data_IF_801304640297
#
_entry.id   IF_801304640297
#
_cell.length_a   1.000
_cell.length_b   1.000
_cell.length_c   1.000
_cell.angle_alpha   90.00
_cell.angle_beta   90.00
_cell.angle_gamma   90.00
#
_symmetry.space_group_name_H-M   'P 1'
#
loop_
_entity.id
_entity.type
_entity.pdbx_description
1 polymer ?
#
# COMPACT_ATOMS: atom_id res chain seq x y z
N UNK A 1 0.48 -13.97 16.86
CA UNK A 1 -0.02 -15.19 17.89
C UNK A 1 -1.50 -14.93 17.74
N UNK A 2 -1.57 -13.38 18.63
CA UNK A 2 -3.09 -12.94 19.20
C UNK A 2 -3.77 -12.71 17.55
N UNK A 3 -3.64 -12.57 16.03
CA UNK A 3 -3.97 -12.81 14.76
C UNK A 3 -4.83 -14.22 14.71
N UNK A 4 -4.02 -15.03 14.92
CA UNK A 4 -4.44 -15.92 14.54
C UNK A 4 -5.09 -17.07 15.41
N UNK A 5 -5.20 -16.84 17.04
CA UNK A 5 -5.95 -16.77 17.81
C UNK A 5 -7.33 -16.68 17.32
N UNK A 6 -7.25 -15.42 17.14
CA UNK A 6 -8.17 -14.24 16.99
C UNK A 6 -8.79 -15.01 15.78
N UNK A 7 -8.30 -15.34 14.65
CA UNK A 7 -9.18 -16.23 13.39
C UNK A 7 -10.02 -17.29 13.83
N UNK A 8 -8.99 -18.14 14.37
CA UNK A 8 -9.82 -19.88 15.33
C UNK A 8 -11.17 -19.22 16.05
N UNK A 9 -10.98 -18.21 17.07
CA UNK A 9 -12.14 -17.94 17.56
C UNK A 9 -13.40 -17.59 16.97
N UNK A 10 -12.90 -16.65 15.32
CA UNK A 10 -14.11 -15.53 14.68
C UNK A 10 -14.87 -17.16 13.78
N UNK A 11 -14.04 -17.96 13.53
CA UNK A 11 -14.25 -19.32 12.92
C UNK A 11 -15.18 -20.24 13.83
N UNK A 12 -14.94 -20.90 14.83
CA UNK A 12 -15.90 -21.35 16.03
C UNK A 12 -17.20 -20.70 16.54
N UNK A 13 -17.00 -19.04 16.71
CA UNK A 13 -18.54 -18.48 16.77
C UNK A 13 -19.26 -18.42 15.54
N UNK A 14 -18.39 -18.22 14.30
CA UNK A 14 -19.46 -18.54 13.63
C UNK A 14 -19.97 -19.71 13.42
N UNK A 15 -19.86 -20.95 12.92
CA UNK A 15 -20.21 -22.32 13.21
C UNK A 15 -20.74 -22.66 14.03
N UNK A 16 -20.46 -21.89 15.45
CA UNK A 16 -21.51 -22.12 16.69
C UNK A 16 -22.54 -21.36 16.89
N UNK A 17 -22.64 -20.32 15.97
CA UNK A 17 -23.66 -19.32 15.58
C UNK A 17 -25.04 -19.55 14.97
N UNK A 18 -24.13 -20.31 13.77
CA UNK A 18 -24.86 -20.89 12.63
C UNK A 18 -25.64 -22.16 13.08
N UNK A 19 -25.11 -23.51 14.30
CA UNK A 19 -25.88 -24.16 14.55
C UNK A 19 -26.93 -23.90 15.52
N UNK A 20 -26.42 -22.97 16.07
CA UNK A 20 -27.70 -22.98 17.52
C UNK A 20 -28.84 -21.52 16.92
N UNK A 21 -28.38 -21.04 15.62
CA UNK A 21 -29.52 -20.46 15.32
C UNK A 21 -30.57 -21.55 14.05
N UNK A 22 -30.10 -22.13 13.45
CA UNK A 22 -30.40 -23.26 12.88
C UNK A 22 -31.80 -24.25 13.79
N UNK A 23 -31.78 -24.08 14.77
CA UNK A 23 -33.27 -24.74 15.37
C UNK A 23 -34.31 -23.91 15.47
N UNK A 24 -35.47 -24.67 16.02
CA UNK A 24 -36.25 -23.95 16.34
C UNK A 24 -37.15 -24.77 17.41
N UNK A 25 -37.11 -24.72 18.58
CA UNK A 25 -36.72 -23.01 18.94
C UNK A 25 -35.17 -22.75 18.77
N UNK A 26 -34.59 -21.15 18.40
CA UNK A 26 -33.25 -21.12 18.77
C UNK A 26 -32.62 -21.40 20.14
N UNK A 27 -31.33 -22.10 20.06
CA UNK A 27 -30.70 -22.07 21.23
C UNK A 27 -29.94 -20.37 21.80
N UNK A 28 -30.88 -19.99 22.07
CA UNK A 28 -30.63 -18.47 22.21
C UNK A 28 -29.34 -18.10 23.27
N UNK A 29 -28.72 -19.06 24.16
CA UNK A 29 -27.78 -18.92 25.18
C UNK A 29 -26.25 -19.44 24.25
N UNK A 30 -26.92 -20.58 23.40
CA UNK A 30 -25.40 -20.90 22.66
C UNK A 30 -25.22 -19.99 21.26
N UNK A 31 -26.37 -19.28 21.50
CA UNK A 31 -26.00 -18.24 20.05
C UNK A 31 -25.21 -16.68 20.91
N UNK A 32 -26.13 -16.82 21.92
CA UNK A 32 -25.68 -15.75 22.50
C UNK A 32 -23.94 -15.90 22.86
N UNK A 33 -23.48 -16.93 23.46
CA UNK A 33 -22.18 -17.53 23.50
C UNK A 33 -20.93 -17.40 22.39
N UNK A 34 -21.73 -17.90 21.44
CA UNK A 34 -21.28 -18.09 19.91
C UNK A 34 -21.02 -16.21 19.79
N UNK A 35 -21.57 -15.34 20.09
CA UNK A 35 -21.25 -14.02 19.36
C UNK A 35 -20.32 -13.22 20.01
N UNK A 36 -20.32 -13.82 21.54
CA UNK A 36 -19.35 -13.24 22.89
C UNK A 36 -17.89 -13.81 21.81
N UNK A 37 -18.02 -15.01 21.31
CA UNK A 37 -16.96 -15.47 21.05
C UNK A 37 -15.84 -14.98 20.03
N UNK A 38 -17.14 -14.98 19.13
CA UNK A 38 -16.82 -14.00 17.88
C UNK A 38 -16.57 -12.52 18.19
N UNK A 39 -16.87 -11.71 19.21
CA UNK A 39 -16.81 -10.55 19.51
C UNK A 39 -14.86 -10.70 20.11
N UNK A 40 -14.83 -11.35 21.02
CA UNK A 40 -13.03 -11.25 21.45
C UNK A 40 -12.52 -11.64 20.11
N UNK A 41 -12.70 -12.66 19.06
CA UNK A 41 -12.41 -12.80 18.14
C UNK A 41 -11.97 -11.76 17.17
N UNK A 42 -12.37 -10.96 17.36
CA UNK A 42 -12.08 -9.68 16.56
C UNK A 42 -11.74 -8.84 17.54
N UNK A 43 -11.92 -8.37 18.60
CA UNK A 43 -10.77 -7.70 19.36
C UNK A 43 -9.22 -8.32 19.05
N UNK A 44 -9.14 -9.50 19.29
CA UNK A 44 -7.71 -9.84 19.52
C UNK A 44 -7.09 -10.24 17.88
N UNK A 45 -8.07 -10.12 17.11
CA UNK A 45 -7.59 -9.61 15.92
C UNK A 45 -6.63 -8.61 15.24
N UNK A 46 -7.73 -7.85 16.07
CA UNK A 46 -7.60 -6.03 15.71
C UNK A 46 -6.26 -5.65 16.85
N UNK A 47 -6.18 -6.06 17.83
CA UNK A 47 -5.00 -6.11 18.57
C UNK A 47 -3.41 -6.73 17.58
N UNK A 48 -3.92 -7.51 17.09
CA UNK A 48 -2.77 -8.43 16.05
C UNK A 48 -2.29 -7.73 15.24
N UNK A 49 -3.32 -7.16 14.45
CA UNK A 49 -3.04 -6.43 13.38
C UNK A 49 -2.10 -5.28 13.75
N UNK A 50 -2.55 -4.50 14.59
CA UNK A 50 -1.80 -3.16 15.46
C UNK A 50 -0.35 -3.56 15.61
N UNK A 51 -0.12 -4.99 16.15
CA UNK A 51 1.26 -4.92 17.08
C UNK A 51 2.18 -5.45 15.36
N UNK A 52 1.76 -6.08 14.45
CA UNK A 52 2.08 -6.31 13.45
C UNK A 52 2.89 -4.99 12.52
N UNK A 53 1.93 -3.70 12.21
CA UNK A 53 2.44 -2.61 12.18
C UNK A 53 3.32 -1.76 12.92
N UNK A 54 2.81 -1.74 14.53
CA UNK A 54 4.02 -1.35 14.57
C UNK A 54 5.14 -2.09 14.98
N UNK A 55 5.42 -3.26 15.10
CA UNK A 55 6.62 -4.29 14.54
C UNK A 55 7.38 -3.57 13.20
N UNK A 56 6.69 -3.85 12.61
CA UNK A 56 6.96 -3.64 11.03
C UNK A 56 7.22 -1.68 10.91
N UNK A 57 6.86 -0.96 11.57
CA UNK A 57 7.72 0.28 12.02
C UNK A 57 8.92 0.85 12.56
N UNK A 58 8.92 -0.16 13.83
CA UNK A 58 10.03 0.02 14.89
C UNK A 58 11.13 -1.18 14.34
N UNK A 59 10.81 -1.82 13.17
CA UNK A 59 11.85 -2.51 13.24
C UNK A 59 12.57 -1.78 11.32
N UNK A 60 12.20 -0.76 11.19
CA UNK A 60 13.08 -0.01 10.38
C UNK A 60 12.51 -0.09 8.73
N UNK A 61 11.16 -1.33 8.52
CA UNK A 61 10.82 -1.80 7.64
C UNK A 61 10.03 -0.87 6.98
N UNK A 62 10.05 0.12 6.69
CA UNK A 62 8.94 0.73 6.27
C UNK A 62 9.10 1.66 7.53
N UNK A 63 8.93 3.18 7.26
CA UNK A 63 8.78 4.28 7.90
C UNK A 63 8.80 5.72 6.86
N UNK A 64 8.00 6.97 7.64
CA UNK A 64 8.02 8.01 6.75
C UNK A 64 9.04 8.45 6.27
N UNK A 65 10.34 8.96 7.04
CA UNK A 65 11.30 8.92 6.67
C UNK A 65 11.98 8.21 5.12
N UNK A 66 11.88 6.72 5.28
CA UNK A 66 12.66 5.78 4.39
C UNK A 66 11.48 6.15 3.26
N UNK A 67 10.37 5.97 3.19
CA UNK A 67 9.59 6.40 2.05
C UNK A 67 9.18 7.95 1.64
N UNK A 68 9.97 8.54 2.21
CA UNK A 68 10.40 9.59 1.81
C UNK A 68 11.52 10.18 0.91
N UNK A 69 12.50 9.58 1.60
CA UNK A 69 14.17 9.30 0.65
C UNK A 69 14.43 8.41 -0.30
N UNK A 70 13.04 7.34 -0.62
CA UNK A 70 12.66 6.58 -1.48
C UNK A 70 12.31 7.53 -2.68
N UNK A 71 11.08 8.33 -2.54
CA UNK A 71 10.37 9.28 -3.04
C UNK A 71 11.18 10.15 -3.91
N UNK A 72 12.19 10.74 -2.61
CA UNK A 72 12.75 11.68 -3.35
C UNK A 72 14.02 11.18 -4.12
N UNK A 73 14.69 10.23 -4.20
CA UNK A 73 15.26 9.52 -5.08
C UNK A 73 14.43 9.28 -6.08
N UNK A 74 13.65 8.80 -6.44
CA UNK A 74 12.74 7.91 -7.27
C UNK A 74 12.31 9.94 -8.32
N UNK A 75 11.98 10.91 -7.53
CA UNK A 75 11.74 12.01 -8.22
C UNK A 75 13.37 12.82 -8.98
N UNK A 76 14.23 12.46 -8.02
CA UNK A 76 15.43 13.30 -8.97
C UNK A 76 16.52 12.34 -10.10
N UNK A 77 16.00 11.12 -10.13
CA UNK A 77 16.26 10.05 -11.34
C UNK A 77 15.83 10.43 -12.36
N UNK A 78 13.96 10.49 -12.05
CA UNK A 78 13.39 10.92 -12.96
C UNK A 78 13.77 12.20 -13.99
N UNK A 79 13.55 13.23 -12.72
CA UNK A 79 14.35 14.42 -13.07
C UNK A 79 15.29 14.60 -14.30
N UNK A 80 16.38 14.03 -14.41
CA UNK A 80 18.12 13.51 -15.09
C UNK A 80 17.50 12.92 -16.00
N UNK A 81 16.03 12.10 -16.61
CA UNK A 81 15.94 11.50 -17.52
C UNK A 81 14.87 12.72 -18.37
N UNK A 82 14.39 13.59 -17.77
CA UNK A 82 13.97 14.44 -18.50
C UNK A 82 14.66 15.76 -18.72
N UNK A 83 15.54 16.04 -18.05
CA UNK A 83 16.71 16.87 -18.68
C UNK A 83 17.91 16.86 -19.14
N UNK A 84 18.35 15.40 -19.64
CA UNK A 84 19.01 14.54 -20.31
C UNK A 84 18.24 14.47 -21.80
N UNK A 85 16.80 14.92 -21.77
CA UNK A 85 16.45 14.12 -23.02
C UNK A 85 16.97 12.91 -23.60
N UNK A 86 17.26 12.08 -22.82
CA UNK A 86 18.07 10.99 -23.66
C UNK A 86 16.89 10.70 -24.78
N UNK A 87 18.52 10.69 -26.18
CA UNK A 87 17.83 10.43 -27.61
C UNK A 87 17.31 8.65 -27.64
N UNK A 88 18.48 8.49 -26.57
CA UNK A 88 18.21 7.01 -26.80
C UNK A 88 17.15 6.14 -25.58
N UNK A 89 16.03 5.76 -26.97
CA UNK A 89 14.92 5.42 -25.44
C UNK A 89 15.44 3.94 -24.89
N UNK A 90 16.07 3.08 -25.51
CA UNK A 90 16.05 1.91 -25.04
C UNK A 90 16.97 2.46 -23.42
N UNK A 91 17.96 3.45 -23.46
CA UNK A 91 18.74 3.73 -22.27
C UNK A 91 17.39 4.41 -21.23
N UNK A 92 16.96 5.61 -21.79
CA UNK A 92 15.40 5.64 -21.03
C UNK A 92 14.56 4.53 -20.23
N UNK A 93 14.13 4.11 -21.07
CA UNK A 93 13.42 2.85 -20.62
C UNK A 93 14.01 1.95 -19.42
N UNK A 94 15.52 1.52 -19.74
CA UNK A 94 15.93 1.05 -18.88
C UNK A 94 16.14 1.51 -17.58
N UNK A 95 16.27 3.11 -17.64
CA UNK A 95 16.61 3.63 -16.12
C UNK A 95 15.28 3.58 -15.44
N UNK A 96 13.89 3.93 -16.57
CA UNK A 96 12.56 4.37 -15.85
C UNK A 96 12.46 3.01 -15.60
N UNK A 97 12.54 1.47 -16.00
CA UNK A 97 12.33 0.21 -15.64
C UNK A 97 13.13 0.24 -13.66
N UNK A 98 14.30 0.96 -13.83
CA UNK A 98 15.08 0.40 -12.41
C UNK A 98 14.18 1.32 -11.49
N UNK A 99 13.61 2.51 -12.43
CA UNK A 99 12.85 3.50 -11.05
C UNK A 99 11.79 2.39 -10.51
N UNK A 100 10.64 2.22 -11.64
CA UNK A 100 9.84 1.25 -11.12
C UNK A 100 10.40 0.08 -9.87
N UNK A 101 11.10 -0.55 -10.42
CA UNK A 101 11.59 -1.00 -9.31
C UNK A 101 11.71 -0.94 -8.07
N UNK A 102 12.54 0.61 -7.99
CA UNK A 102 12.61 1.07 -6.65
C UNK A 102 11.00 1.62 -5.86
N UNK A 103 10.21 2.25 -7.08
CA UNK A 103 8.43 2.53 -6.70
C UNK A 103 7.84 1.25 -6.18
N UNK A 104 8.17 -0.24 -6.32
CA UNK A 104 7.92 -1.66 -6.01
C UNK A 104 7.78 -1.70 -4.48
N UNK A 105 9.45 -1.38 -4.54
CA UNK A 105 9.81 -1.16 -3.03
C UNK A 105 8.94 0.22 -2.26
N UNK A 106 8.82 0.87 -2.65
CA UNK A 106 7.70 2.00 -1.97
C UNK A 106 6.50 1.44 -1.73
N UNK A 107 5.95 0.85 -2.45
CA UNK A 107 4.59 0.14 -2.31
C UNK A 107 4.66 -0.67 -1.19
N UNK A 108 5.69 -1.45 -1.08
CA UNK A 108 5.65 -2.70 -0.04
C UNK A 108 5.79 -2.43 1.24
N UNK A 109 6.62 -1.26 1.49
CA UNK A 109 6.77 -0.64 2.42
C UNK A 109 6.17 0.34 3.31
N UNK A 110 4.84 0.91 2.43
CA UNK A 110 3.91 1.85 2.87
C UNK A 110 2.89 1.26 3.84
N UNK A 111 2.84 0.34 4.24
CA UNK A 111 1.59 -0.20 5.34
C UNK A 111 1.68 0.47 6.55
N UNK A 112 3.32 0.76 7.01
CA UNK A 112 3.31 1.26 8.32
C UNK A 112 2.35 2.49 8.52
N UNK A 113 1.95 3.43 7.41
CA UNK A 113 1.73 4.67 7.46
C UNK A 113 0.12 4.43 8.17
N UNK A 114 -0.33 3.03 7.77
CA UNK A 114 -2.09 2.68 8.29
C UNK A 114 -1.75 3.47 10.01
N UNK A 115 -0.67 3.56 10.88
CA UNK A 115 -0.23 3.92 11.72
C UNK A 115 -0.93 5.81 11.95
N UNK A 116 -0.64 6.63 11.04
CA UNK A 116 -0.70 7.65 10.97
C UNK A 116 -2.40 7.97 10.73
N UNK A 117 -2.87 6.63 10.04
CA UNK A 117 -4.38 6.77 9.68
C UNK A 117 -5.16 6.00 8.54
N UNK A 118 -5.62 5.14 8.55
CA UNK A 118 -6.14 4.06 7.30
C UNK A 118 -6.70 5.54 6.19
N UNK A 119 -7.04 6.82 6.32
CA UNK A 119 -7.60 7.86 5.71
C UNK A 119 -5.84 8.22 4.53
N UNK A 120 -5.01 8.66 6.03
CA UNK A 120 -4.04 9.39 5.17
C UNK A 120 -2.76 8.27 4.25
N UNK A 121 -2.83 7.37 4.76
CA UNK A 121 -2.40 6.02 3.88
C UNK A 121 -2.99 6.12 2.54
N UNK A 122 -4.11 6.19 2.80
CA UNK A 122 -5.28 5.90 1.40
C UNK A 122 -4.47 7.22 0.40
N UNK A 123 -4.83 8.49 0.79
CA UNK A 123 -4.61 9.42 0.04
C UNK A 123 -3.55 9.61 -0.46
N UNK A 124 -2.16 9.02 0.23
CA UNK A 124 -0.63 9.30 -0.64
C UNK A 124 -0.76 7.98 -1.15
N UNK A 125 -1.29 6.65 -0.94
CA UNK A 125 -1.33 5.62 -2.06
C UNK A 125 -1.96 5.75 -3.33
N UNK A 126 -2.95 6.43 -3.18
CA UNK A 126 -4.46 7.01 -4.15
C UNK A 126 -3.27 7.77 -5.10
N UNK A 127 -2.67 8.70 -4.71
CA UNK A 127 -1.72 9.75 -5.38
C UNK A 127 -0.49 8.73 -6.32
N UNK A 128 0.15 8.06 -5.09
CA UNK A 128 1.49 7.46 -5.62
C UNK A 128 1.10 6.18 -7.01
N UNK A 129 -0.17 5.97 -6.71
CA UNK A 129 -0.65 4.34 -7.65
C UNK A 129 -0.97 5.45 -9.00
N UNK A 130 -1.57 6.33 -9.34
CA UNK A 130 -1.76 7.52 -10.15
C UNK A 130 -0.33 7.50 -10.88
N UNK A 131 0.57 8.08 -9.91
CA UNK A 131 1.83 8.10 -10.92
C UNK A 131 2.75 7.24 -11.30
N UNK A 132 2.37 5.73 -10.48
CA UNK A 132 3.03 4.74 -11.18
C UNK A 132 2.52 4.37 -12.13
N UNK A 133 1.07 3.95 -12.77
CA UNK A 133 0.40 3.89 -13.74
C UNK A 133 0.72 4.96 -14.82
N UNK A 134 1.11 5.96 -14.58
CA UNK A 134 1.66 7.06 -15.65
C UNK A 134 3.15 6.87 -16.18
N UNK A 135 4.16 6.47 -15.10
CA UNK A 135 5.35 6.31 -15.44
C UNK A 135 5.10 4.64 -16.26
N UNK A 136 4.47 3.74 -15.54
CA UNK A 136 4.31 2.69 -16.62
C UNK A 136 4.12 2.58 -18.03
N UNK A 137 2.99 3.38 -18.21
CA UNK A 137 2.87 3.89 -19.66
C UNK A 137 4.18 4.27 -20.37
N UNK A 138 4.34 5.13 -19.87
CA UNK A 138 5.80 6.18 -19.94
C UNK A 138 6.27 5.06 -20.59
N UNK A 139 6.85 4.03 -19.62
CA UNK A 139 8.18 3.21 -19.66
C UNK A 139 7.55 2.10 -21.09
N UNK A 140 6.24 2.32 -21.02
CA UNK A 140 5.34 1.20 -22.51
C UNK A 140 5.52 2.07 -23.30
N UNK A 141 5.39 3.03 -23.70
CA UNK A 141 5.44 4.06 -24.75
C UNK A 141 7.19 4.12 -25.72
N UNK A 142 7.79 3.96 -24.23
CA UNK A 142 9.50 4.12 -24.58
C UNK A 142 10.15 2.83 -25.57
N UNK A 143 9.39 1.63 -24.96
CA UNK A 143 9.58 0.16 -25.67
C UNK A 143 8.80 0.21 -27.19
N UNK A 144 7.82 0.94 -27.35
CA UNK A 144 7.02 0.78 -28.86
C UNK A 144 7.25 1.26 -29.56
N UNK A 145 8.44 2.59 -29.20
CA UNK A 145 8.83 4.10 -29.75
C UNK A 145 8.17 4.99 -29.73
N UNK A 146 7.18 5.04 -29.01
CA UNK A 146 6.71 6.41 -29.26
C UNK A 146 7.05 7.38 -27.80
N UNK A 147 8.24 7.82 -28.44
CA UNK A 147 8.60 9.26 -27.69
C UNK A 147 7.75 10.52 -27.24
N UNK A 148 7.16 10.52 -27.68
CA UNK A 148 6.30 12.01 -27.77
C UNK A 148 5.45 11.87 -26.00
N UNK A 149 4.74 10.08 -26.66
CA UNK A 149 3.32 9.55 -25.34
C UNK A 149 4.35 9.55 -24.74
N UNK A 150 5.34 8.43 -24.76
CA UNK A 150 6.78 8.39 -23.46
C UNK A 150 7.00 9.82 -22.39
N UNK A 151 6.99 10.60 -22.72
CA UNK A 151 7.38 11.74 -22.50
C UNK A 151 6.57 12.66 -22.11
N UNK A 152 5.27 13.16 -22.19
CA UNK A 152 4.15 13.03 -21.86
C UNK A 152 3.53 12.23 -20.54
N UNK A 153 3.87 11.09 -20.66
CA UNK A 153 3.40 10.17 -19.82
C UNK A 153 4.41 10.45 -18.48
N UNK A 154 5.99 10.68 -18.38
CA UNK A 154 6.43 10.71 -17.91
C UNK A 154 6.33 11.88 -17.24
N UNK A 155 6.41 12.73 -17.89
CA UNK A 155 6.56 13.95 -17.16
C UNK A 155 4.73 14.21 -15.88
N UNK A 156 4.16 13.61 -16.38
CA UNK A 156 2.72 13.61 -15.87
C UNK A 156 2.93 12.73 -14.50
N UNK A 157 3.53 11.66 -14.55
CA UNK A 157 4.19 10.58 -13.73
C UNK A 157 4.88 11.51 -12.74
N UNK A 158 6.29 11.92 -13.39
CA UNK A 158 7.00 13.12 -12.28
C UNK A 158 5.64 14.11 -10.83
N UNK A 159 4.70 14.69 -12.20
CA UNK A 159 4.12 15.66 -11.38
C UNK A 159 3.56 15.14 -10.28
N UNK A 160 2.58 13.91 -10.69
CA UNK A 160 2.09 12.95 -9.41
C UNK A 160 2.87 12.78 -8.26
N UNK A 161 4.02 12.02 -8.68
CA UNK A 161 5.29 11.82 -7.65
C UNK A 161 5.55 12.90 -6.57
N UNK A 162 5.63 13.81 -7.30
CA UNK A 162 5.95 15.45 -6.30
C UNK A 162 5.06 15.46 -5.63
N UNK A 163 3.24 15.25 -5.83
CA UNK A 163 2.28 15.64 -5.22
C UNK A 163 2.12 14.59 -4.48
N UNK A 164 3.00 12.99 -4.26
CA UNK A 164 2.70 11.95 -3.10
C UNK A 164 3.62 12.58 -2.32
N UNK A 165 4.76 12.88 -2.60
CA UNK A 165 5.69 13.58 -1.96
C UNK A 165 5.35 14.84 -0.97
N UNK A 166 4.68 15.88 -1.54
CA UNK A 166 3.73 16.52 -1.16
C UNK A 166 2.91 16.30 0.12
N UNK A 167 2.21 15.26 -0.20
CA UNK A 167 1.22 14.32 0.85
C UNK A 167 2.06 13.96 1.39
N UNK A 168 2.62 13.31 1.86
CA UNK A 168 3.39 12.64 2.56
C UNK A 168 4.46 13.75 3.94
N UNK A 169 5.00 14.73 3.38
CA UNK A 169 5.03 15.73 4.47
C UNK A 169 4.06 16.45 4.73
N UNK A 170 3.06 16.75 4.27
CA UNK A 170 1.92 17.74 4.79
C UNK A 170 1.71 17.50 6.42
N UNK A 171 1.62 16.54 6.23
CA UNK A 171 1.31 15.77 8.30
C UNK A 171 2.31 16.09 8.99
N UNK A 172 2.84 17.24 9.17
CA UNK A 172 4.08 17.05 9.90
C UNK A 172 3.57 18.39 10.79
#
# INVERSE_FOLDING_TARGET
>A
MKKFIGNIMLTVGLVGGAIASARNPPLWTALGGSLAIMGVGILLRRQGEKEELHKSAAQGKGGKEELKRTLETAIAEIEKIMEEREKDLEKAREHLGKILETLETFAEKAQPLRIEGIRFYGEVMTSFSKAERHLNRAWSAYADGYVKEGDTYLESGYSQLKETSRLLNSRI
#
